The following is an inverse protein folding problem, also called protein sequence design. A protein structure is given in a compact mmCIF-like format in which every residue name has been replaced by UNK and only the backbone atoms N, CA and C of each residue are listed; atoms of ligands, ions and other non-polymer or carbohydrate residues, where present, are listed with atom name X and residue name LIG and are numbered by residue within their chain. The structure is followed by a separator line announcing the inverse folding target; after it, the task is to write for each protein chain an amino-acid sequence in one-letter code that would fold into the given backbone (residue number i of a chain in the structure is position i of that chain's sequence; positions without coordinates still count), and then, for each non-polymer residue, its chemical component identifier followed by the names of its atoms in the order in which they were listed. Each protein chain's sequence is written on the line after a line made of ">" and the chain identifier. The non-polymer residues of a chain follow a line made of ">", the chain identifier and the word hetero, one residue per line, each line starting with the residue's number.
data_IF_714234975920
#
_entry.id   IF_714234975920
#
_cell.length_a   1.000
_cell.length_b   1.000
_cell.length_c   1.000
_cell.angle_alpha   90.00
_cell.angle_beta   90.00
_cell.angle_gamma   90.00
#
_symmetry.space_group_name_H-M   'P 1'
#
loop_
_entity.id
_entity.type
_entity.pdbx_description
1 polymer ?
#
# COMPACT_ATOMS: atom_id res chain seq x y z
N UNK A 1 -6.62 16.95 15.93
CA UNK A 1 -7.25 17.44 14.77
C UNK A 1 -8.69 16.69 14.24
N UNK A 2 -9.23 17.66 13.69
CA UNK A 2 -11.20 17.32 13.71
C UNK A 2 -11.16 16.81 12.05
N UNK A 3 -11.96 16.03 11.34
CA UNK A 3 -12.13 15.92 9.65
C UNK A 3 -13.65 16.35 9.97
N UNK A 4 -13.87 17.45 8.36
CA UNK A 4 -15.43 17.53 8.21
C UNK A 4 -15.62 16.19 7.40
N UNK A 5 -17.07 15.62 7.92
CA UNK A 5 -17.44 14.74 7.03
C UNK A 5 -18.88 15.23 6.32
N UNK A 6 -18.96 14.87 5.49
CA UNK A 6 -20.32 15.10 4.65
C UNK A 6 -21.39 14.13 5.49
N UNK A 7 -22.62 14.26 5.08
CA UNK A 7 -23.87 13.76 5.43
C UNK A 7 -23.62 12.70 5.39
N UNK A 8 -23.71 11.33 6.03
CA UNK A 8 -23.89 10.03 5.79
C UNK A 8 -24.69 9.36 4.85
N UNK A 9 -24.39 9.47 3.57
CA UNK A 9 -25.15 8.97 2.55
C UNK A 9 -24.34 7.37 2.63
N UNK A 10 -25.30 5.85 2.96
CA UNK A 10 -25.41 4.96 2.93
C UNK A 10 -25.60 4.00 3.17
N UNK A 11 -25.80 2.85 2.58
CA UNK A 11 -26.41 1.77 2.33
C UNK A 11 -26.50 1.16 3.70
N UNK A 12 -26.94 1.19 4.91
CA UNK A 12 -27.06 0.40 6.59
C UNK A 12 -26.64 -1.09 6.09
N UNK A 13 -27.36 -1.26 4.74
CA UNK A 13 -27.64 -3.02 4.42
C UNK A 13 -26.01 -3.41 4.06
N UNK A 14 -25.20 -2.18 3.71
CA UNK A 14 -24.18 -3.06 3.59
C UNK A 14 -22.99 -2.86 4.71
N UNK A 15 -23.38 -2.17 5.38
CA UNK A 15 -22.22 -2.20 6.44
C UNK A 15 -22.89 -3.32 7.12
N UNK A 16 -23.90 -3.79 7.52
CA UNK A 16 -24.41 -4.48 8.42
C UNK A 16 -23.73 -6.46 7.62
N UNK A 17 -23.79 -6.40 6.39
CA UNK A 17 -22.99 -7.46 5.91
C UNK A 17 -21.93 -7.28 6.04
N UNK A 18 -21.05 -5.94 5.73
CA UNK A 18 -19.87 -6.51 6.06
C UNK A 18 -19.29 -6.45 7.44
N UNK A 19 -19.73 -6.26 8.59
CA UNK A 19 -19.89 -6.53 9.72
C UNK A 19 -20.22 -8.05 10.13
N UNK A 20 -21.05 -8.83 9.56
CA UNK A 20 -21.80 -10.08 9.63
C UNK A 20 -19.96 -10.89 8.65
N UNK A 21 -19.61 -10.44 7.51
CA UNK A 21 -18.23 -11.11 6.86
C UNK A 21 -17.33 -11.07 7.64
N UNK A 22 -16.80 -9.90 8.68
CA UNK A 22 -15.88 -9.97 9.53
C UNK A 22 -15.81 -10.96 10.68
N UNK A 23 -17.32 -11.21 10.86
CA UNK A 23 -17.40 -12.56 12.05
C UNK A 23 -17.32 -14.00 11.22
N UNK A 24 -17.27 -13.68 9.95
CA UNK A 24 -16.98 -15.22 9.60
C UNK A 24 -15.05 -15.54 9.12
N UNK A 25 -14.91 -16.31 9.52
CA UNK A 25 -13.54 -16.55 9.84
C UNK A 25 -13.08 -17.24 8.26
N UNK A 26 -13.95 -17.71 7.69
CA UNK A 26 -13.42 -18.27 6.23
C UNK A 26 -14.06 -16.81 5.25
N UNK A 27 -14.43 -16.36 5.36
CA UNK A 27 -14.63 -14.78 4.46
C UNK A 27 -13.76 -13.92 4.74
N UNK A 28 -13.42 -13.79 5.89
CA UNK A 28 -12.36 -12.47 6.33
C UNK A 28 -11.25 -13.69 5.85
N UNK A 29 -10.84 -14.90 6.21
CA UNK A 29 -9.36 -15.14 5.41
C UNK A 29 -9.04 -15.06 4.00
N UNK A 30 -10.36 -15.35 3.21
CA UNK A 30 -10.24 -15.38 1.93
C UNK A 30 -10.15 -13.84 1.44
N UNK A 31 -10.70 -13.13 1.62
CA UNK A 31 -10.46 -11.43 1.32
C UNK A 31 -9.11 -11.14 2.04
N UNK A 32 -8.81 -11.19 3.13
CA UNK A 32 -7.39 -11.01 3.79
C UNK A 32 -6.16 -11.63 2.68
N UNK A 33 -6.54 -13.06 2.40
CA UNK A 33 -5.74 -13.26 1.87
C UNK A 33 -5.64 -12.41 0.13
N UNK A 34 -6.49 -12.26 -0.64
CA UNK A 34 -6.40 -11.23 -1.84
C UNK A 34 -5.57 -10.15 -1.98
N UNK A 35 -5.83 -9.47 -0.34
CA UNK A 35 -5.32 -8.08 -0.11
C UNK A 35 -3.54 -8.70 0.04
N UNK A 36 -3.16 -9.58 0.93
CA UNK A 36 -1.58 -9.96 0.67
C UNK A 36 -1.11 -10.28 -0.69
N UNK A 37 -1.98 -11.06 -1.38
CA UNK A 37 -1.29 -12.19 -2.76
C UNK A 37 -1.30 -10.55 -3.68
N UNK A 38 -2.10 -9.71 -3.47
CA UNK A 38 -2.12 -8.31 -4.39
C UNK A 38 -0.65 -7.54 -4.04
N UNK A 39 -0.72 -7.15 -2.98
CA UNK A 39 0.57 -6.54 -2.32
C UNK A 39 2.01 -7.30 -2.53
N UNK A 40 2.02 -9.02 -2.69
CA UNK A 40 3.62 -9.65 -3.02
C UNK A 40 3.24 -9.53 -4.15
N UNK A 41 2.59 -9.62 -5.17
CA UNK A 41 2.36 -9.48 -7.24
C UNK A 41 3.07 -8.10 -6.99
N UNK A 42 2.03 -7.35 -6.85
CA UNK A 42 2.93 -5.72 -7.10
C UNK A 42 3.96 -5.20 -6.36
N UNK A 43 4.78 -6.02 -5.38
CA UNK A 43 6.27 -5.84 -4.76
C UNK A 43 7.30 -6.39 -5.83
N UNK A 44 6.49 -7.42 -6.40
CA UNK A 44 7.25 -8.61 -7.39
C UNK A 44 7.25 -7.48 -8.85
N UNK A 45 6.22 -7.17 -8.79
CA UNK A 45 5.84 -5.81 -10.11
C UNK A 45 6.77 -4.68 -10.22
N UNK A 46 7.32 -4.09 -9.06
CA UNK A 46 8.09 -2.81 -9.09
C UNK A 46 9.13 -3.21 -9.34
N UNK A 47 10.11 -4.44 -8.44
CA UNK A 47 11.32 -5.43 -8.30
C UNK A 47 11.68 -5.75 -9.88
N UNK A 48 10.47 -6.31 -10.54
CA UNK A 48 10.79 -6.71 -12.35
C UNK A 48 10.77 -5.29 -13.15
N UNK A 49 10.27 -4.71 -12.76
CA UNK A 49 10.58 -3.20 -13.67
C UNK A 49 12.18 -2.27 -13.33
N UNK A 50 11.99 -2.59 -12.03
CA UNK A 50 13.48 -1.82 -12.05
C UNK A 50 14.74 -2.78 -12.70
N UNK A 51 14.54 -3.95 -12.25
CA UNK A 51 15.45 -5.14 -13.39
C UNK A 51 15.56 -4.66 -14.58
N UNK A 52 13.91 -4.11 -15.30
CA UNK A 52 13.51 -4.37 -16.48
C UNK A 52 14.95 -3.13 -17.18
N UNK A 53 14.60 -1.70 -16.10
CA UNK A 53 14.91 -0.58 -16.67
C UNK A 53 15.91 -0.05 -16.17
N UNK A 54 16.72 -0.78 -15.23
CA UNK A 54 18.00 -0.43 -14.92
C UNK A 54 19.19 -1.40 -14.60
N UNK A 55 18.78 -2.52 -15.24
CA UNK A 55 19.71 -3.86 -15.54
C UNK A 55 21.51 -3.96 -14.92
N UNK A 56 21.99 -3.06 -15.64
CA UNK A 56 23.33 -2.38 -15.88
C UNK A 56 23.85 -1.72 -14.18
N UNK A 57 22.73 -1.45 -13.38
CA UNK A 57 23.11 -0.13 -11.87
C UNK A 57 22.66 -1.32 -10.68
N UNK A 58 21.64 -2.20 -10.48
CA UNK A 58 20.96 -2.82 -9.68
C UNK A 58 21.55 -4.32 -9.47
N UNK A 59 21.38 -4.63 -8.39
CA UNK A 59 22.02 -5.93 -8.33
C UNK A 59 20.88 -7.30 -9.07
N UNK A 60 20.88 -7.54 -10.07
CA UNK A 60 20.28 -8.31 -10.79
C UNK A 60 19.54 -9.43 -9.81
N UNK A 61 21.03 -10.28 -9.30
CA UNK A 61 20.81 -11.33 -8.78
C UNK A 61 19.64 -11.08 -7.14
N UNK A 62 20.40 -10.39 -6.56
CA UNK A 62 19.62 -10.24 -5.57
C UNK A 62 18.33 -10.38 -5.60
N UNK A 63 18.03 -8.80 -6.56
CA UNK A 63 16.84 -8.77 -7.03
C UNK A 63 15.62 -9.71 -7.54
N UNK A 64 16.38 -10.76 -8.25
CA UNK A 64 15.94 -12.36 -9.00
C UNK A 64 15.72 -13.21 -8.03
N UNK A 65 16.33 -13.19 -7.19
CA UNK A 65 16.17 -14.27 -5.88
C UNK A 65 14.93 -13.62 -5.19
N UNK A 66 14.72 -12.30 -4.38
CA UNK A 66 13.74 -11.79 -3.93
C UNK A 66 12.49 -11.86 -4.47
N UNK A 67 12.78 -11.69 -6.03
CA UNK A 67 11.51 -12.32 -6.50
C UNK A 67 10.52 -13.41 -6.56
N UNK A 68 12.18 -14.45 -6.62
CA UNK A 68 11.33 -15.54 -6.78
C UNK A 68 11.20 -16.16 -5.08
N UNK A 69 11.51 -15.60 -3.97
CA UNK A 69 11.11 -15.85 -2.50
C UNK A 69 9.69 -15.38 -2.20
N UNK A 70 9.57 -14.05 -3.16
CA UNK A 70 8.03 -13.60 -3.15
C UNK A 70 6.67 -14.27 -3.99
N UNK A 71 7.34 -15.20 -4.76
CA UNK A 71 6.64 -15.77 -5.60
C UNK A 71 6.82 -17.18 -5.07
N UNK A 72 7.50 -17.54 -4.14
CA UNK A 72 7.45 -18.72 -3.24
C UNK A 72 6.20 -18.62 -1.89
N UNK A 73 6.01 -17.37 -1.46
CA UNK A 73 5.20 -17.05 -0.55
C UNK A 73 3.67 -17.00 -0.94
N UNK A 74 3.59 -16.04 -2.09
CA UNK A 74 2.58 -16.17 -3.22
C UNK A 74 1.89 -17.98 -3.01
N UNK A 75 2.69 -18.64 -3.58
CA UNK A 75 2.09 -20.10 -3.79
C UNK A 75 1.67 -20.58 -2.57
N UNK A 76 1.89 -20.18 -1.04
CA UNK A 76 1.76 -21.09 0.09
C UNK A 76 0.63 -20.23 0.70
N UNK A 77 0.00 -18.99 0.50
CA UNK A 77 -1.35 -18.32 0.68
C UNK A 77 -2.26 -19.30 0.28
N UNK A 78 -2.14 -20.08 -0.71
CA UNK A 78 -3.23 -21.02 -0.90
C UNK A 78 -3.53 -22.15 -0.10
N UNK A 79 -2.48 -22.07 0.86
CA UNK A 79 -2.49 -23.43 1.85
C UNK A 79 -3.01 -23.16 3.06
N UNK A 80 -2.76 -21.47 3.29
CA UNK A 80 -3.17 -20.96 4.72
C UNK A 80 -4.83 -21.01 5.22
N UNK A 81 -4.39 -21.35 6.77
CA UNK A 81 -5.91 -21.81 7.35
C UNK A 81 -6.52 -20.84 8.11
N UNK A 82 -5.41 -20.06 8.49
CA UNK A 82 -5.73 -19.40 9.34
C UNK A 82 -5.04 -17.74 9.64
N UNK A 83 -5.54 -16.30 9.96
CA UNK A 83 -5.01 -15.29 9.84
C UNK A 83 -4.02 -15.20 10.33
N UNK A 84 -3.46 -16.20 11.59
CA UNK A 84 -2.08 -15.73 12.18
C UNK A 84 -0.73 -15.70 11.06
N UNK A 85 -0.76 -17.39 10.34
CA UNK A 85 -0.07 -17.82 9.42
C UNK A 85 -0.33 -16.88 8.33
N UNK A 86 -1.51 -16.14 7.63
CA UNK A 86 -1.63 -15.38 6.63
C UNK A 86 -0.54 -13.71 7.43
N UNK A 87 -1.13 -13.13 8.48
CA UNK A 87 0.14 -12.51 8.71
C UNK A 87 1.60 -12.58 9.00
N UNK A 88 2.07 -13.80 9.23
CA UNK A 88 3.62 -14.29 9.10
C UNK A 88 4.04 -14.67 7.32
N UNK A 89 3.03 -14.73 6.69
CA UNK A 89 3.57 -14.70 5.38
C UNK A 89 3.31 -13.75 4.78
N UNK A 90 2.59 -12.40 5.23
CA UNK A 90 2.62 -11.23 4.92
C UNK A 90 4.00 -10.14 5.80
N UNK A 91 4.68 -10.64 7.12
CA UNK A 91 5.58 -10.06 7.68
C UNK A 91 7.20 -10.49 6.79
N UNK A 92 6.58 -12.28 6.23
CA UNK A 92 8.16 -12.49 5.61
C UNK A 92 8.20 -11.66 3.97
N UNK A 93 7.36 -11.56 3.23
CA UNK A 93 7.25 -10.83 2.07
C UNK A 93 7.16 -9.05 2.54
N UNK A 94 7.04 -8.81 2.88
CA UNK A 94 7.74 -7.69 3.61
C UNK A 94 8.98 -7.18 3.90
N UNK A 95 9.43 -8.20 4.29
CA UNK A 95 11.15 -8.50 5.57
C UNK A 95 12.01 -8.53 4.15
N UNK A 96 11.58 -9.36 2.87
CA UNK A 96 12.19 -9.92 1.39
C UNK A 96 12.07 -8.33 0.36
N UNK A 97 11.01 -8.14 0.83
CA UNK A 97 11.02 -6.67 -0.05
C UNK A 97 11.92 -5.19 0.59
N UNK A 98 11.51 -4.99 1.35
CA UNK A 98 12.06 -4.03 2.00
C UNK A 98 14.06 -4.17 2.02
N UNK A 99 14.22 -5.48 2.38
CA UNK A 99 15.72 -6.00 2.31
C UNK A 99 16.36 -5.67 0.82
N UNK A 100 15.09 -5.87 0.11
CA UNK A 100 15.79 -5.62 -1.79
C UNK A 100 15.60 -4.11 -2.03
N UNK A 101 15.15 -2.92 -1.29
CA UNK A 101 14.38 -1.91 -1.40
C UNK A 101 16.23 -0.77 -2.03
N UNK A 102 16.92 -1.09 -1.14
CA UNK A 102 17.86 0.08 -1.20
C UNK A 102 18.53 -0.32 -2.59
N UNK A 103 18.30 -1.17 -3.05
CA UNK A 103 18.75 -1.49 -4.36
C UNK A 103 17.92 -0.62 -5.83
N UNK A 104 16.51 -0.16 -5.53
CA UNK A 104 15.99 0.41 -5.99
C UNK A 104 15.99 2.10 -5.94
N UNK A 105 16.80 2.55 -5.09
CA UNK A 105 17.49 3.72 -4.65
C UNK A 105 18.71 3.71 -6.09
N UNK A 106 18.48 4.74 -6.61
CA UNK A 106 19.58 5.06 -8.07
C UNK A 106 20.25 6.47 -7.95
N UNK A 107 19.73 6.94 -7.05
CA UNK A 107 20.26 8.45 -6.93
C UNK A 107 20.16 8.58 -5.22
N UNK A 108 21.13 9.16 -5.03
CA UNK A 108 21.49 9.34 -3.26
C UNK A 108 21.73 8.59 -2.62
N UNK A 109 21.49 7.29 -2.38
CA UNK A 109 21.79 5.97 -1.91
C UNK A 109 22.09 6.44 -0.69
N UNK A 110 23.59 6.93 -0.53
CA UNK A 110 24.04 7.16 0.90
C UNK A 110 23.13 8.20 1.52
N UNK A 111 22.47 8.78 1.21
CA UNK A 111 21.23 9.78 2.25
C UNK A 111 20.15 9.00 2.43
N UNK A 112 19.78 8.38 1.39
CA UNK A 112 18.29 7.43 1.58
C UNK A 112 18.77 6.27 1.36
N UNK A 113 18.99 5.30 2.31
CA UNK A 113 19.21 4.13 2.69
C UNK A 113 18.10 3.42 3.87
N UNK A 114 17.55 2.69 3.99
CA UNK A 114 17.43 1.45 4.80
C UNK A 114 17.64 0.69 5.50
N UNK A 115 17.86 0.06 6.87
CA UNK A 115 18.29 -1.40 7.29
C UNK A 115 16.96 -2.13 7.00
N UNK A 116 15.43 -1.38 7.63
CA UNK A 116 14.06 -2.10 7.92
C UNK A 116 13.35 -1.04 7.72
N UNK A 117 12.18 -1.63 7.61
CA UNK A 117 10.88 -0.89 7.94
C UNK A 117 10.15 -0.37 8.88
N UNK A 118 10.74 0.98 9.47
CA UNK A 118 10.28 1.72 11.00
C UNK A 118 9.46 2.45 10.89
N UNK A 119 8.49 2.56 11.58
CA UNK A 119 7.08 3.75 11.66
C UNK A 119 7.16 4.78 12.79
N UNK A 120 7.69 4.51 13.69
CA UNK A 120 7.51 5.24 15.02
C UNK A 120 8.06 4.98 16.13
N UNK A 121 9.44 5.96 16.28
CA UNK A 121 9.48 7.28 15.18
C UNK A 121 10.14 6.12 13.97
N UNK A 122 10.11 7.49 12.82
CA UNK A 122 10.77 6.96 11.73
C UNK A 122 12.57 7.18 11.95
N UNK A 123 13.78 6.45 11.60
CA UNK A 123 15.08 6.52 12.19
C UNK A 123 15.89 6.91 10.99
N UNK A 124 15.55 7.04 9.85
CA UNK A 124 15.80 7.31 8.73
C UNK A 124 15.15 7.73 7.50
N UNK A 125 15.90 8.63 6.53
CA UNK A 125 15.07 9.49 5.57
C UNK A 125 13.81 9.24 4.51
N UNK A 126 14.14 7.57 3.94
CA UNK A 126 13.35 6.83 3.52
C UNK A 126 12.21 6.49 4.21
N UNK A 127 12.43 6.12 5.43
CA UNK A 127 11.30 5.45 6.43
C UNK A 127 10.08 6.58 7.22
N UNK A 128 10.51 8.26 6.90
CA UNK A 128 10.15 9.34 7.29
C UNK A 128 8.93 9.34 6.24
N UNK A 129 9.62 9.72 4.55
CA UNK A 129 9.00 9.66 3.88
C UNK A 129 7.90 8.61 3.42
N UNK A 130 8.25 7.42 3.39
CA UNK A 130 7.26 6.41 3.00
C UNK A 130 5.97 6.59 4.23
N UNK A 131 6.81 6.57 5.36
CA UNK A 131 5.73 6.92 6.78
C UNK A 131 4.28 8.10 6.51
N UNK A 132 4.92 9.50 5.55
CA UNK A 132 4.26 10.10 4.93
C UNK A 132 3.31 9.91 4.02
N UNK A 133 3.50 8.84 2.97
CA UNK A 133 3.28 8.82 1.74
C UNK A 133 2.08 7.90 2.51
N UNK A 134 2.09 6.91 3.19
CA UNK A 134 1.23 5.68 3.27
C UNK A 134 0.40 6.35 4.27
N UNK A 135 0.53 7.47 5.18
CA UNK A 135 -0.47 8.67 5.58
C UNK A 135 -1.67 8.94 4.57
N UNK A 136 -0.68 9.53 3.68
CA UNK A 136 -2.03 10.26 2.32
C UNK A 136 -2.80 9.19 1.68
N UNK A 137 -1.77 7.91 1.42
CA UNK A 137 -2.87 7.05 0.51
C UNK A 137 -3.91 6.28 1.98
N UNK A 138 -3.82 6.27 3.15
CA UNK A 138 -4.50 5.41 4.06
C UNK A 138 -5.73 7.10 4.27
N UNK A 139 -5.89 8.12 3.89
CA UNK A 139 -6.92 9.09 3.93
C UNK A 139 -7.21 8.99 3.02
N UNK A 140 -7.07 8.76 1.46
CA UNK A 140 -7.36 8.77 0.19
C UNK A 140 -8.55 7.01 -0.33
N UNK A 141 -8.35 6.19 0.93
CA UNK A 141 -8.80 4.66 1.09
C UNK A 141 -9.77 4.89 1.82
N UNK A 142 -9.42 5.87 3.01
CA UNK A 142 -10.69 6.09 3.97
C UNK A 142 -11.96 6.85 3.04
N UNK A 143 -11.23 7.65 2.80
CA UNK A 143 -12.30 8.62 1.99
C UNK A 143 -13.23 7.90 1.09
N UNK A 144 -12.38 7.25 -0.26
CA UNK A 144 -13.31 6.42 -0.85
C UNK A 144 -14.31 5.24 -0.29
N UNK A 145 -13.92 4.48 0.96
CA UNK A 145 -14.83 3.56 2.10
C UNK A 145 -16.05 4.36 1.86
N UNK A 146 -15.85 5.14 2.92
CA UNK A 146 -17.16 5.98 3.03
C UNK A 146 -17.78 6.92 2.14
N UNK A 147 -17.36 7.14 0.82
CA UNK A 147 -18.51 7.56 -0.31
C UNK A 147 -18.86 6.41 -0.75
N UNK A 148 -18.56 5.01 -0.74
CA UNK A 148 -19.55 3.87 -0.87
C UNK A 148 -19.81 3.32 -0.10
N UNK A 149 -19.86 3.60 1.23
CA UNK A 149 -20.88 3.20 2.41
C UNK A 149 -20.49 2.28 3.30
N UNK A 150 -18.80 1.89 2.91
CA UNK A 150 -18.44 1.00 3.84
C UNK A 150 -17.59 1.88 4.93
N UNK A 151 -17.79 0.31 5.79
CA UNK A 151 -16.79 1.24 7.54
C UNK A 151 -15.94 1.03 7.16
N UNK A 152 -14.44 2.25 7.57
CA UNK A 152 -13.39 1.93 7.35
C UNK A 152 -12.40 1.22 8.79
N UNK A 153 -13.35 1.18 9.62
CA UNK A 153 -12.44 0.51 10.89
C UNK A 153 -13.08 -0.77 10.73
N UNK A 154 -13.43 -1.69 9.87
CA UNK A 154 -14.27 -2.70 9.91
C UNK A 154 -13.28 -3.45 8.88
N UNK A 155 -12.38 -3.98 9.02
CA UNK A 155 -11.13 -4.58 8.38
C UNK A 155 -11.39 -6.23 8.38
N UNK A 156 -10.57 -7.38 7.50
CA UNK A 156 -10.55 -8.29 7.54
C UNK A 156 -9.12 -9.10 8.02
N UNK A 157 -7.89 -8.39 7.44
CA UNK A 157 -6.55 -8.43 7.78
C UNK A 157 -6.12 -7.77 9.38
N UNK A 158 -6.05 -6.38 9.74
CA UNK A 158 -5.71 -5.89 10.42
C UNK A 158 -6.50 -6.12 11.86
N UNK A 159 -5.88 -6.53 12.69
CA UNK A 159 -6.82 -6.73 13.69
C UNK A 159 -7.42 -5.34 14.55
N UNK A 160 -8.64 -5.08 14.90
CA UNK A 160 -9.63 -3.75 15.41
C UNK A 160 -9.12 -3.69 16.63
N UNK A 161 -8.94 -2.09 15.92
CA UNK A 161 -8.24 -1.63 17.62
C UNK A 161 -8.79 0.17 17.80
N UNK A 162 -9.79 0.67 18.49
CA UNK A 162 -10.27 1.60 18.62
C UNK A 162 -9.40 3.13 17.94
N UNK A 163 -10.01 3.73 17.01
CA UNK A 163 -9.96 4.72 15.96
C UNK A 163 -8.99 4.09 14.92
N UNK A 164 -8.85 3.12 14.71
CA UNK A 164 -7.94 2.31 14.02
C UNK A 164 -8.73 2.11 12.45
N UNK A 165 -8.22 2.65 11.09
CA UNK A 165 -9.14 2.31 9.71
C UNK A 165 -8.33 1.09 9.53
N UNK A 166 -8.85 0.44 10.15
CA UNK A 166 -8.09 -1.35 9.54
C UNK A 166 -8.68 -2.00 8.44
N UNK A 167 -9.58 -1.87 7.65
CA UNK A 167 -9.89 -2.17 6.35
C UNK A 167 -9.42 -1.33 5.59
N UNK A 168 -9.34 0.38 5.64
CA UNK A 168 -8.12 1.22 4.90
C UNK A 168 -6.93 0.67 4.71
N UNK A 169 -6.15 -0.06 5.85
CA UNK A 169 -5.41 -0.72 5.68
C UNK A 169 -5.27 -1.70 5.16
N UNK A 170 -5.84 -2.50 5.28
CA UNK A 170 -6.27 -3.78 4.54
C UNK A 170 -6.23 -3.38 2.59
N UNK A 171 -7.14 -2.77 2.34
CA UNK A 171 -7.09 -2.19 0.83
C UNK A 171 -5.94 -1.85 0.49
N UNK A 172 -4.94 -0.68 1.27
CA UNK A 172 -3.81 0.01 1.30
C UNK A 172 -3.25 -1.20 0.69
N UNK A 173 -2.99 -2.59 1.14
CA UNK A 173 -1.76 -3.55 0.97
C UNK A 173 -1.64 -3.83 -0.07
N UNK A 174 -2.99 -4.11 -0.86
CA UNK A 174 -2.30 -3.85 -2.79
C UNK A 174 -1.72 -2.66 -3.68
N UNK A 175 -2.25 -1.56 -2.69
CA UNK A 175 -1.68 -0.46 -3.31
C UNK A 175 -0.47 0.32 -3.14
N UNK A 176 -0.06 -0.31 -1.79
CA UNK A 176 1.54 0.54 -1.15
C UNK A 176 2.51 1.00 -2.54
N UNK A 177 3.19 -0.61 -3.36
CA UNK A 177 4.37 -0.54 -4.04
C UNK A 177 3.57 0.07 -5.02
N UNK A 178 2.63 0.21 -5.78
CA UNK A 178 2.65 1.14 -6.91
C UNK A 178 2.22 3.01 -6.56
N UNK A 179 1.50 2.63 -5.28
CA UNK A 179 1.02 4.73 -4.99
C UNK A 179 2.01 5.32 -4.39
N UNK A 180 2.79 4.77 -3.09
CA UNK A 180 3.37 4.94 -2.30
C UNK A 180 4.81 4.92 -2.82
N UNK A 181 5.40 3.48 -3.03
CA UNK A 181 6.61 3.11 -2.70
C UNK A 181 7.19 3.57 -4.14
N UNK A 182 6.55 3.30 -5.66
CA UNK A 182 6.89 4.24 -6.59
C UNK A 182 7.37 5.46 -6.74
N UNK A 183 6.52 6.63 -6.21
CA UNK A 183 6.49 7.57 -5.61
C UNK A 183 7.71 7.94 -4.93
N UNK A 184 8.15 7.51 -3.81
CA UNK A 184 9.16 7.65 -3.06
C UNK A 184 10.75 7.70 -3.68
N UNK A 185 10.33 6.40 -4.47
CA UNK A 185 11.71 5.82 -5.55
C UNK A 185 11.89 7.24 -6.24
N UNK A 186 10.86 7.37 -7.04
CA UNK A 186 10.84 8.49 -8.33
C UNK A 186 11.14 9.73 -7.37
N UNK A 187 10.60 10.48 -6.80
CA UNK A 187 11.48 11.41 -6.04
C UNK A 187 12.69 11.59 -5.71
N UNK A 188 13.23 10.94 -5.01
CA UNK A 188 14.42 10.46 -4.37
C UNK A 188 15.69 10.00 -6.09
N UNK A 189 15.02 9.34 -6.89
CA UNK A 189 15.74 8.90 -7.63
C UNK A 189 16.06 9.89 -9.47
N UNK A 190 15.20 10.82 -8.76
CA UNK A 190 15.04 12.42 -9.87
C UNK A 190 15.40 13.53 -9.46
N UNK A 191 16.15 13.60 -7.76
CA UNK A 191 16.70 14.75 -7.14
C UNK A 191 15.52 15.15 -6.64
N UNK A 192 14.04 15.17 -6.51
CA UNK A 192 13.21 16.02 -6.41
C UNK A 192 13.23 16.40 -4.94
N UNK A 193 13.67 15.83 -3.97
CA UNK A 193 13.67 15.46 -2.55
C UNK A 193 15.39 15.36 -2.34
N UNK A 194 15.81 15.55 -1.25
CA UNK A 194 16.95 15.48 -1.30
C UNK A 194 17.52 15.28 0.86
N UNK A 195 18.59 14.95 1.00
CA UNK A 195 18.58 14.85 2.51
C UNK A 195 18.50 16.33 3.14
N UNK A 196 18.49 17.24 2.77
CA UNK A 196 18.47 18.64 3.38
C UNK A 196 16.94 19.00 3.66
N UNK A 197 16.12 18.83 3.28
CA UNK A 197 14.65 18.41 3.75
C UNK A 197 14.42 17.32 5.02
N UNK A 198 15.18 17.17 5.59
CA UNK A 198 15.06 15.95 6.66
C UNK A 198 15.92 16.28 7.71
N UNK A 199 15.28 16.43 8.78
CA UNK A 199 16.04 16.94 10.56
C UNK A 199 15.83 15.56 11.33
N UNK A 200 17.23 14.94 11.78
CA UNK A 200 17.47 14.65 12.18
C UNK A 200 17.58 14.99 14.30
N UNK A 201 16.15 14.81 14.90
CA UNK A 201 16.55 15.13 15.76
C UNK A 201 17.11 14.19 17.32
N UNK A 202 17.25 15.16 18.40
CA UNK A 202 18.04 14.86 19.39
C UNK A 202 18.15 13.13 19.50
N UNK A 203 17.03 12.78 19.83
CA UNK A 203 15.90 11.12 19.72
C UNK A 203 16.33 10.21 18.67
N UNK A 204 17.11 10.62 17.22
CA UNK A 204 17.30 9.91 16.60
C UNK A 204 15.96 9.54 15.48
N UNK A 205 14.89 10.73 15.88
CA UNK A 205 13.47 10.46 14.76
C UNK A 205 13.74 11.42 13.82
N UNK A 206 13.47 10.75 12.56
CA UNK A 206 13.74 12.16 10.98
C UNK A 206 12.04 12.54 10.75
N UNK A 207 12.14 13.50 10.85
CA UNK A 207 11.17 14.29 10.70
C UNK A 207 11.59 15.31 9.39
N UNK A 208 10.26 15.26 8.00
CA UNK A 208 10.45 15.76 7.18
C UNK A 208 9.85 17.73 6.88
N UNK A 209 10.85 18.56 6.67
CA UNK A 209 10.73 19.61 6.86
C UNK A 209 9.37 20.55 5.87
N UNK A 210 8.97 21.49 5.87
CA UNK A 210 7.63 21.58 5.34
C UNK A 210 7.89 22.12 3.64
N UNK A 211 8.62 22.33 3.50
CA UNK A 211 9.06 22.68 1.99
C UNK A 211 9.09 21.18 1.37
N UNK A 212 10.04 20.28 1.61
CA UNK A 212 9.85 18.96 1.11
C UNK A 212 8.51 18.24 1.28
N UNK A 213 7.75 18.28 2.38
CA UNK A 213 6.41 18.14 2.50
C UNK A 213 5.67 18.75 1.32
N UNK A 214 5.63 19.71 1.04
CA UNK A 214 4.69 20.34 -0.29
C UNK A 214 5.12 20.20 -1.26
N UNK A 215 6.93 19.58 -1.67
CA UNK A 215 6.98 19.12 -2.55
C UNK A 215 6.53 17.49 -2.92
N UNK A 216 6.40 16.82 -1.53
CA UNK A 216 5.78 15.33 -1.55
C UNK A 216 4.48 15.98 -1.96
N UNK A 217 3.81 16.44 -1.37
CA UNK A 217 2.43 16.72 -2.15
C UNK A 217 1.97 17.56 -3.18
N UNK A 218 2.86 18.16 -3.66
CA UNK A 218 2.52 18.56 -5.41
C UNK A 218 2.73 17.18 -5.90
N UNK A 219 3.91 16.15 -5.86
CA UNK A 219 4.06 15.36 -6.64
C UNK A 219 3.33 14.27 -6.12
N UNK A 220 2.07 13.82 -4.84
CA UNK A 220 1.34 12.83 -5.02
C UNK A 220 0.05 13.71 -5.55
N UNK A 221 -0.32 14.82 -5.87
CA UNK A 221 -1.48 15.27 -6.20
C UNK A 221 -1.31 15.15 -7.79
N UNK A 222 -0.27 15.51 -8.76
CA UNK A 222 0.22 15.31 -9.75
C UNK A 222 0.22 13.68 -10.47
N UNK A 223 0.77 13.07 -9.73
CA UNK A 223 0.57 11.50 -9.58
C UNK A 223 -0.61 10.92 -9.81
N UNK A 224 -2.06 11.63 -8.82
CA UNK A 224 -3.08 11.12 -8.92
C UNK A 224 -3.89 11.36 -10.28
N UNK A 225 -3.45 12.39 -11.15
CA UNK A 225 -3.81 13.24 -12.39
C UNK A 225 -3.77 11.67 -13.48
N UNK A 226 -2.24 10.85 -13.53
CA UNK A 226 -2.24 9.67 -14.39
C UNK A 226 -2.75 9.27 -14.71
N UNK A 227 -3.01 8.67 -15.61
CA UNK A 227 -4.09 7.95 -16.97
C UNK A 227 -3.51 6.27 -16.49
N UNK A 228 -4.39 5.61 -16.42
CA UNK A 228 -4.10 3.99 -16.09
C UNK A 228 -4.90 2.95 -17.11
N UNK A 229 -4.74 1.88 -17.72
CA UNK A 229 -5.77 1.29 -17.68
C UNK A 229 -5.83 0.31 -16.56
N UNK A 230 -7.17 0.02 -16.13
CA UNK A 230 -7.77 -0.56 -14.79
C UNK A 230 -7.67 -2.16 -15.02
N UNK A 231 -6.61 -2.82 -14.45
CA UNK A 231 -6.63 -4.11 -15.20
C UNK A 231 -7.89 -4.92 -15.18
N UNK A 232 -8.80 -4.67 -13.85
CA UNK A 232 -10.03 -5.43 -14.39
C UNK A 232 -11.56 -4.94 -14.69
N UNK A 233 -11.28 -3.81 -14.97
CA UNK A 233 -12.38 -2.68 -15.40
C UNK A 233 -11.90 -3.01 -17.00
N UNK A 234 -11.14 -2.63 -17.53
CA UNK A 234 -10.28 -2.78 -19.07
C UNK A 234 -10.91 -1.41 -18.74
N UNK A 235 -10.74 -0.20 -18.31
CA UNK A 235 -11.04 1.41 -18.61
C UNK A 235 -10.07 1.99 -18.67
N UNK A 236 -9.92 3.30 -18.89
CA UNK A 236 -9.13 3.96 -19.04
C UNK A 236 -9.73 5.07 -17.35
N UNK A 237 -8.79 5.35 -16.44
CA UNK A 237 -8.80 5.96 -14.96
C UNK A 237 -7.97 6.41 -15.02
N UNK A 238 -8.31 7.78 -13.94
CA UNK A 238 -7.08 8.83 -13.19
C UNK A 238 -6.04 7.72 -12.18
N UNK A 239 -5.05 7.69 -12.16
CA UNK A 239 -4.74 6.81 -10.72
C UNK A 239 -5.38 7.01 -10.08
N UNK A 240 -5.64 8.69 -9.46
CA UNK A 240 -6.10 8.96 -8.33
C UNK A 240 -7.64 8.09 -7.87
N UNK A 241 -8.64 7.66 -8.84
CA UNK A 241 -9.60 6.67 -8.98
C UNK A 241 -9.24 5.28 -8.60
N UNK A 242 -8.09 4.73 -8.46
CA UNK A 242 -8.20 2.89 -7.68
C UNK A 242 -8.60 3.41 -6.89
N UNK A 243 -8.70 4.25 -5.26
CA UNK A 243 -8.63 3.57 -4.37
C UNK A 243 -10.32 3.83 -4.20
N UNK A 244 -11.08 4.47 -4.86
CA UNK A 244 -12.69 4.25 -5.25
C UNK A 244 -12.99 2.83 -6.02
N UNK A 245 -12.54 2.52 -7.00
CA UNK A 245 -12.79 1.76 -7.85
C UNK A 245 -12.78 0.51 -6.53
N UNK A 246 -11.30 -0.06 -6.31
CA UNK A 246 -11.33 -0.81 -5.03
C UNK A 246 -12.40 -0.65 -4.25
N UNK A 247 -12.26 -0.12 -3.78
CA UNK A 247 -13.36 0.19 -2.41
C UNK A 247 -15.29 -0.38 -3.19
N UNK A 248 -15.19 0.63 -4.33
CA UNK A 248 -16.82 -0.34 -5.28
C UNK A 248 -16.68 -1.64 -5.23
N UNK A 249 -15.72 -1.97 -6.03
CA UNK A 249 -15.48 -3.81 -6.17
C UNK A 249 -15.52 -4.45 -4.65
N UNK A 250 -14.95 -4.12 -3.49
CA UNK A 250 -15.12 -4.84 -2.18
C UNK A 250 -16.63 -4.60 -2.18
N UNK A 251 -17.35 -3.27 -2.04
CA UNK A 251 -19.26 -3.22 -2.32
C UNK A 251 -19.46 -3.86 -2.75
N UNK A 252 -19.51 -3.93 -4.08
CA UNK A 252 -20.00 -5.21 -4.84
C UNK A 252 -20.09 -6.43 -4.61
N UNK A 253 -19.18 -7.07 -4.31
CA UNK A 253 -18.50 -8.03 -3.87
C UNK A 253 -19.30 -8.75 -2.52
N UNK A 254 -19.43 -7.28 -1.60
CA UNK A 254 -19.99 -7.63 0.03
C UNK A 254 -21.79 -7.84 -0.59
N UNK A 255 -22.01 -7.28 -1.50
CA UNK A 255 -23.66 -7.45 -1.64
C UNK A 255 -24.08 -8.49 -2.79
N UNK A 256 -22.43 -9.24 -3.33
CA UNK A 256 -23.38 -10.04 -3.93
C UNK A 256 -23.97 -10.34 -5.43
N UNK A 257 -23.21 -8.56 -5.67
CA UNK A 257 -23.39 -8.25 -6.92
C UNK A 257 -22.33 -8.95 -7.85
N UNK A 258 -20.87 -9.58 -7.30
CA UNK A 258 -19.90 -10.15 -8.03
C UNK A 258 -19.40 -11.57 -7.10
N UNK A 259 -19.06 -12.69 -8.26
CA UNK A 259 -18.19 -13.94 -7.03
C UNK A 259 -17.58 -13.32 -6.31
N UNK A 260 -15.69 -12.62 -6.49
CA UNK A 260 -15.11 -12.55 -5.68
C UNK A 260 -14.93 -10.99 -5.73
N UNK A 261 -14.09 -10.40 -4.70
CA UNK A 261 -13.24 -9.69 -4.76
C UNK A 261 -11.95 -9.38 -5.80
N UNK A 262 -11.92 -8.60 -6.91
CA UNK A 262 -10.87 -8.64 -7.89
C UNK A 262 -9.72 -7.19 -7.32
N UNK A 263 -8.63 -8.10 -6.58
CA UNK A 263 -7.23 -7.54 -6.07
C UNK A 263 -7.07 -6.19 -7.27
N UNK A 264 -6.04 -5.42 -7.07
CA UNK A 264 -5.45 -4.37 -7.84
C UNK A 264 -4.34 -5.02 -8.18
N UNK A 265 -3.56 -5.53 -9.39
CA UNK A 265 -2.56 -6.15 -10.16
C UNK A 265 -2.16 -4.92 -10.88
N UNK A 266 -0.94 -4.42 -10.40
CA UNK A 266 0.06 -3.32 -11.44
C UNK A 266 0.47 -4.46 -12.42
N UNK A 267 0.31 -3.72 -13.65
CA UNK A 267 0.95 -4.07 -14.85
C UNK A 267 1.86 -2.90 -15.10
#
# INVERSE_FOLDING_TARGET
>A
MGRVTGKVSGNILLRRNQYRWTENDTITLRLANHFILAKIMNCRAVLHRAVRDHSQVVDIKLLTDTMRGLANLAKQLDKVKDLHALRGLEGQAAYLYFTAFNQLILSQKEDFSMTERNRRPPLDRINALLSFLYTLLTHEIVAALESIGLDPQAGFLHRDRPGRASLALDVMEELRPHFADRLALTLINRNQISANGFVIKENGAVVMDDNTRKEVLLAWQKRKGEEIMHPYLEEKVSLGLVPYIQAMLLARHIRGDIEDYPPFFWK
#
